data_IF_320438001356
#
_entry.id   IF_320438001356
#
_cell.length_a   1.000
_cell.length_b   1.000
_cell.length_c   1.000
_cell.angle_alpha   90.00
_cell.angle_beta   90.00
_cell.angle_gamma   90.00
#
_symmetry.space_group_name_H-M   'P 1'
#
loop_
_entity.id
_entity.type
_entity.pdbx_description
1 polymer ?
#
# COMPACT_ATOMS: atom_id res chain seq x y z
N UNK A 1 4.04 -12.75 -10.61
CA UNK A 1 5.14 -13.35 -9.52
C UNK A 1 4.11 -14.34 -8.89
N UNK A 2 4.27 -15.96 -8.33
CA UNK A 2 3.66 -16.35 -7.73
C UNK A 2 4.28 -16.51 -6.77
N UNK A 3 3.43 -16.15 -5.34
CA UNK A 3 3.93 -16.53 -4.12
C UNK A 3 4.47 -17.81 -3.76
N UNK A 4 5.88 -17.79 -3.11
CA UNK A 4 6.87 -18.84 -2.61
C UNK A 4 5.77 -19.26 -0.97
N UNK A 5 6.56 -20.34 -0.61
CA UNK A 5 5.68 -21.42 0.40
C UNK A 5 6.46 -20.58 1.70
N UNK A 6 6.97 -19.25 1.75
CA UNK A 6 7.62 -18.65 2.71
C UNK A 6 6.73 -16.91 2.50
N UNK A 7 5.97 -16.45 1.57
CA UNK A 7 5.31 -15.64 1.55
C UNK A 7 4.28 -15.25 2.24
N UNK A 8 4.11 -14.51 3.23
CA UNK A 8 2.79 -15.04 4.21
C UNK A 8 2.13 -13.21 3.74
N UNK A 9 1.09 -13.38 3.43
CA UNK A 9 0.36 -12.28 2.72
C UNK A 9 -0.13 -11.50 4.28
N UNK A 10 -0.43 -10.12 4.26
CA UNK A 10 -0.36 -9.23 5.52
C UNK A 10 -2.17 -8.96 5.15
N UNK A 11 -2.84 -8.76 6.52
CA UNK A 11 -4.45 -9.13 5.90
C UNK A 11 -4.86 -7.43 6.29
N UNK A 12 -4.98 -6.15 5.33
CA UNK A 12 -5.08 -4.92 5.48
C UNK A 12 -6.13 -4.56 5.25
N UNK A 13 -7.41 -3.90 6.09
CA UNK A 13 -8.13 -3.15 5.40
C UNK A 13 -8.26 -1.53 5.44
N UNK A 14 -8.55 -1.59 4.28
CA UNK A 14 -8.59 -0.13 3.34
C UNK A 14 -9.73 0.54 3.13
N UNK A 15 -10.70 1.56 3.44
CA UNK A 15 -11.75 2.08 3.58
C UNK A 15 -11.90 3.18 3.16
N UNK A 16 -13.19 3.26 2.76
CA UNK A 16 -13.23 5.05 3.31
C UNK A 16 -12.72 6.13 2.07
N UNK A 17 -12.21 6.81 2.07
CA UNK A 17 -11.39 7.97 1.76
C UNK A 17 -9.85 7.81 1.32
N UNK A 18 -9.66 6.89 2.41
CA UNK A 18 -7.99 6.63 2.27
C UNK A 18 -8.51 5.06 1.23
N UNK A 19 -9.08 4.13 0.71
CA UNK A 19 -9.57 3.50 -0.50
C UNK A 19 -10.34 4.48 -1.87
N UNK A 20 -10.73 5.62 -1.74
CA UNK A 20 -10.63 6.40 -2.45
C UNK A 20 -9.41 7.04 -3.75
N UNK A 21 -8.74 7.14 -2.51
CA UNK A 21 -7.60 7.90 -3.26
C UNK A 21 -6.82 7.07 -3.25
N UNK A 22 -6.76 5.57 -2.67
CA UNK A 22 -5.38 5.49 -3.13
C UNK A 22 -6.02 4.21 -4.89
N UNK A 23 -7.05 4.29 -4.60
CA UNK A 23 -7.63 3.78 -6.46
C UNK A 23 -7.17 4.44 -7.36
N UNK A 24 -7.36 5.86 -6.98
CA UNK A 24 -7.37 7.48 -7.89
C UNK A 24 -5.75 7.26 -8.50
N UNK A 25 -4.90 6.07 -7.61
CA UNK A 25 -3.18 6.13 -8.26
C UNK A 25 -3.14 4.59 -8.70
N UNK A 26 -4.10 3.89 -8.60
CA UNK A 26 -3.89 2.52 -8.91
C UNK A 26 -3.34 2.09 -10.55
N UNK A 27 -3.42 2.82 -11.01
CA UNK A 27 -2.51 2.81 -12.75
C UNK A 27 -0.97 3.12 -12.91
N UNK A 28 -0.37 3.56 -11.11
CA UNK A 28 1.21 3.41 -10.92
C UNK A 28 1.27 2.22 -10.59
N UNK A 29 0.80 1.11 -10.46
CA UNK A 29 0.91 0.19 -10.10
C UNK A 29 0.67 -1.76 -10.67
N UNK A 30 0.48 -0.83 -12.04
CA UNK A 30 0.52 -1.68 -13.53
C UNK A 30 1.36 -2.79 -13.19
N UNK A 31 2.96 -2.22 -12.82
CA UNK A 31 3.96 -3.13 -13.28
C UNK A 31 4.27 -4.14 -12.21
N UNK A 32 3.00 -4.10 -11.31
CA UNK A 32 2.95 -5.07 -10.17
C UNK A 32 2.00 -6.06 -10.14
N UNK A 33 2.28 -6.77 -11.48
CA UNK A 33 1.48 -8.27 -11.16
C UNK A 33 0.07 -8.12 -11.23
N UNK A 34 -1.07 -7.07 -11.81
CA UNK A 34 -2.21 -7.27 -11.36
C UNK A 34 -2.23 -6.64 -10.13
N UNK A 35 -1.50 -6.13 -9.53
CA UNK A 35 -2.02 -5.01 -8.23
C UNK A 35 -2.83 -3.57 -8.23
N UNK A 36 -2.36 -3.11 -9.57
CA UNK A 36 -3.68 -2.07 -10.12
C UNK A 36 -5.27 -2.77 -9.78
N UNK A 37 -4.86 -3.91 -11.00
CA UNK A 37 -6.57 -4.04 -11.31
C UNK A 37 -7.40 -4.58 -9.47
N UNK A 38 -6.19 -5.39 -8.62
CA UNK A 38 -6.82 -5.67 -7.27
C UNK A 38 -6.93 -4.49 -6.67
N UNK A 39 -6.24 -3.72 -6.91
CA UNK A 39 -6.37 -2.14 -5.76
C UNK A 39 -7.65 -1.78 -6.64
N UNK A 40 -8.20 -1.10 -8.26
CA UNK A 40 -9.41 -0.48 -8.68
C UNK A 40 -10.35 -1.13 -8.07
N UNK A 41 -10.57 -2.49 -8.41
CA UNK A 41 -11.98 -3.21 -7.91
C UNK A 41 -12.36 -3.43 -6.38
N UNK A 42 -11.14 -3.37 -5.93
CA UNK A 42 -11.22 -2.94 -4.08
C UNK A 42 -11.85 -2.29 -3.24
N UNK A 43 -12.77 -3.41 -2.69
CA UNK A 43 -14.90 -2.30 -2.58
C UNK A 43 -14.18 -2.30 -0.67
N UNK A 44 -13.33 -2.33 0.10
CA UNK A 44 -12.73 -1.83 1.26
C UNK A 44 -14.08 -2.57 2.54
N UNK A 45 -14.74 -3.48 2.06
CA UNK A 45 -15.77 -3.88 2.84
C UNK A 45 -15.06 -5.10 4.11
N UNK A 46 -14.17 -5.82 2.88
CA UNK A 46 -13.37 -7.02 4.02
C UNK A 46 -11.47 -6.94 3.63
N UNK A 47 -10.92 -7.47 4.48
CA UNK A 47 -9.39 -6.73 4.80
C UNK A 47 -8.81 -7.78 2.80
N UNK A 48 -7.69 -6.59 2.50
CA UNK A 48 -6.84 -6.92 1.22
C UNK A 48 -5.77 -7.83 1.56
N UNK A 49 -5.54 -8.64 0.85
CA UNK A 49 -4.50 -9.43 0.74
C UNK A 49 -3.36 -9.27 0.36
N UNK A 50 -2.17 -8.04 1.00
CA UNK A 50 -0.94 -7.91 0.17
C UNK A 50 0.31 -8.84 0.58
N UNK A 51 0.75 -9.22 -0.03
CA UNK A 51 2.23 -9.79 -0.64
C UNK A 51 3.30 -8.76 0.77
N UNK A 52 4.16 -8.78 0.82
CA UNK A 52 5.76 -8.06 0.87
C UNK A 52 6.23 -7.01 -0.35
N UNK A 53 5.87 -7.78 -1.60
CA UNK A 53 6.41 -7.16 -2.77
C UNK A 53 4.92 -5.92 -3.26
N UNK A 54 4.17 -6.37 -2.33
CA UNK A 54 2.41 -5.71 -3.17
C UNK A 54 2.69 -4.80 -2.23
N UNK A 55 3.53 -4.95 -1.15
CA UNK A 55 3.36 -3.55 0.05
C UNK A 55 4.32 -2.46 -0.26
N UNK A 56 5.65 -2.72 -0.58
CA UNK A 56 6.60 -2.48 -1.10
C UNK A 56 6.33 -1.47 -2.37
N UNK A 57 5.90 -1.92 -3.63
CA UNK A 57 5.06 -1.17 -4.35
C UNK A 57 4.03 0.25 -4.47
N UNK A 58 3.18 -0.28 -3.39
CA UNK A 58 2.11 0.53 -2.39
C UNK A 58 2.70 1.72 -1.95
N UNK A 59 3.92 1.48 -1.51
CA UNK A 59 4.36 2.55 -0.56
C UNK A 59 5.53 3.34 -1.00
N UNK A 60 5.57 2.86 -2.48
CA UNK A 60 7.11 3.57 -3.34
C UNK A 60 5.98 4.62 -4.41
N UNK A 61 4.58 4.03 -4.73
CA UNK A 61 3.37 4.56 -5.11
C UNK A 61 3.18 6.15 -4.57
N UNK A 62 3.20 5.65 -3.39
CA UNK A 62 2.18 6.72 -2.25
C UNK A 62 3.70 7.57 -1.64
N UNK A 63 4.85 7.27 -1.71
CA UNK A 63 5.83 8.22 -1.14
C UNK A 63 5.67 8.80 -2.60
N UNK A 64 5.72 8.33 -4.00
CA UNK A 64 5.92 9.05 -4.89
C UNK A 64 4.38 10.26 -5.07
N UNK A 65 3.18 10.17 -5.19
CA UNK A 65 2.48 11.27 -5.75
C UNK A 65 2.12 11.94 -4.17
N UNK A 66 2.07 11.46 -3.33
CA UNK A 66 2.18 12.41 -2.14
C UNK A 66 3.24 13.61 -1.82
N UNK A 67 4.66 13.38 -2.48
CA UNK A 67 5.89 14.42 -2.73
C UNK A 67 5.45 14.82 -4.31
N UNK A 68 3.87 14.62 -4.68
CA UNK A 68 4.13 15.64 -6.37
C UNK A 68 3.13 16.55 -6.00
N UNK A 69 4.21 18.26 -5.92
CA UNK A 69 3.11 19.41 -6.12
C UNK A 69 2.13 19.62 -7.19
N UNK A 70 2.08 18.70 -8.17
CA UNK A 70 0.77 18.98 -9.26
C UNK A 70 -0.18 18.07 -8.64
N UNK A 71 0.19 17.04 -8.11
CA UNK A 71 -0.84 16.17 -7.31
C UNK A 71 -1.68 16.70 -6.21
N UNK A 72 -0.81 16.90 -5.23
CA UNK A 72 -1.12 17.68 -4.26
C UNK A 72 -0.38 18.85 -3.58
N UNK A 73 -1.00 19.74 -4.11
CA UNK A 73 -0.32 21.35 -4.02
C UNK A 73 -0.74 21.77 -2.98
N UNK A 74 -1.52 21.46 -2.22
CA UNK A 74 -2.32 21.53 -0.89
C UNK A 74 -2.39 20.37 0.03
N UNK A 75 -1.52 20.12 0.96
CA UNK A 75 -0.94 19.48 2.02
C UNK A 75 -2.52 19.16 3.01
N UNK A 76 -2.86 20.40 3.19
CA UNK A 76 -4.26 20.75 4.04
C UNK A 76 -5.78 19.96 3.69
N UNK A 77 -5.33 19.49 2.33
CA UNK A 77 -6.14 18.38 1.48
C UNK A 77 -6.70 17.25 2.28
N UNK A 78 -8.12 17.01 2.63
CA UNK A 78 -8.25 15.98 2.80
C UNK A 78 -7.84 14.38 1.98
N UNK A 79 -7.44 14.45 0.89
CA UNK A 79 -7.25 13.55 0.05
C UNK A 79 -5.53 13.35 0.15
N UNK A 80 -5.00 13.93 0.80
CA UNK A 80 -3.88 13.86 0.87
C UNK A 80 -3.46 13.43 2.15
N UNK A 81 -4.26 13.98 3.15
CA UNK A 81 -4.56 13.64 4.74
C UNK A 81 -4.39 12.63 4.77
N UNK A 82 -5.47 11.97 4.16
CA UNK A 82 -6.00 10.52 4.02
C UNK A 82 -4.99 9.67 3.57
N UNK A 83 -4.73 9.68 2.41
CA UNK A 83 -3.52 9.02 1.82
C UNK A 83 -2.18 9.35 2.41
N UNK A 84 -1.60 10.09 2.93
CA UNK A 84 -0.93 9.93 4.07
C UNK A 84 -0.68 9.34 4.88
N UNK A 85 -2.12 9.19 6.00
CA UNK A 85 -2.41 8.60 6.77
C UNK A 85 -2.13 7.05 6.29
N UNK A 86 -2.48 6.68 5.32
CA UNK A 86 -2.52 5.47 4.64
C UNK A 86 -1.48 5.08 4.72
N UNK A 87 -0.50 5.67 4.25
CA UNK A 87 1.32 5.67 3.89
C UNK A 87 2.01 5.12 5.10
N UNK A 88 1.66 6.06 6.29
CA UNK A 88 1.81 5.55 7.69
C UNK A 88 1.43 4.65 8.28
N UNK A 89 0.32 4.26 8.11
CA UNK A 89 -0.04 2.84 8.67
C UNK A 89 0.80 1.41 7.78
N UNK A 90 0.54 1.84 6.92
CA UNK A 90 1.29 0.36 5.51
C UNK A 90 2.88 0.48 5.86
N UNK A 91 3.66 1.98 6.35
CA UNK A 91 4.97 1.73 6.48
C UNK A 91 5.20 1.04 7.77
N UNK A 92 4.23 1.15 8.54
CA UNK A 92 4.23 0.20 10.17
C UNK A 92 4.26 -1.12 9.91
N UNK A 93 3.09 -1.29 9.29
CA UNK A 93 2.67 -2.67 8.98
C UNK A 93 4.30 -3.66 7.96
N UNK A 94 4.81 -2.70 7.54
CA UNK A 94 5.87 -3.18 6.48
C UNK A 94 7.32 -3.81 7.49
N UNK A 95 7.22 -2.39 8.30
CA UNK A 95 8.45 -2.84 9.44
C UNK A 95 7.74 -3.60 10.54
N UNK A 96 6.84 -4.09 10.47
CA UNK A 96 6.22 -5.16 11.44
C UNK A 96 6.25 -6.72 10.47
N UNK A 97 5.73 -6.49 9.62
CA UNK A 97 6.40 -8.15 8.23
C UNK A 97 8.04 -8.46 8.12
N UNK A 98 8.61 -7.34 7.93
CA UNK A 98 9.87 -7.41 7.08
C UNK A 98 11.09 -6.87 8.45
N UNK A 99 10.10 -6.42 9.38
CA UNK A 99 11.49 -6.53 11.01
C UNK A 99 11.59 -8.00 11.67
N UNK A 100 10.36 -8.70 11.15
CA UNK A 100 10.24 -10.64 11.74
C UNK A 100 11.42 -11.02 11.04
N UNK A 101 11.20 -10.83 9.60
CA UNK A 101 12.03 -10.98 8.90
C UNK A 101 13.70 -11.56 9.08
N UNK A 102 14.44 -10.09 9.57
CA UNK A 102 15.21 -9.69 9.45
C UNK A 102 15.64 -10.15 11.04
N UNK A 103 14.89 -9.96 12.26
CA UNK A 103 15.08 -10.91 13.40
C UNK A 103 15.14 -12.28 13.27
N UNK A 104 14.67 -13.03 12.53
CA UNK A 104 14.76 -14.53 12.15
C UNK A 104 16.10 -15.36 11.63
N UNK A 105 16.79 -14.74 11.13
CA UNK A 105 18.19 -15.00 10.57
C UNK A 105 19.53 -14.83 10.98
N UNK A 106 19.33 -13.99 12.81
CA UNK A 106 20.58 -13.90 13.00
C UNK A 106 20.75 -14.40 15.00
N UNK A 107 19.60 -15.64 15.09
CA UNK A 107 20.18 -16.38 15.96
C UNK A 107 19.84 -17.65 15.57
#
# INVERSE_FOLDING_TARGET
MKPGKRDIPVRIKISGRQLSELQRHAWHMIEAFGLDSKIDNYKGVRPVSLYSWDLDCILDVLSMVLDDENEYPDKEDEGYLRLHELYVELKKSDKEVNGYKYRKYYF
#
